data_IF_721919348368
#
_entry.id   IF_721919348368
#
_cell.length_a   1.000
_cell.length_b   1.000
_cell.length_c   1.000
_cell.angle_alpha   90.00
_cell.angle_beta   90.00
_cell.angle_gamma   90.00
#
_symmetry.space_group_name_H-M   'P 1'
#
loop_
_entity.id
_entity.type
_entity.pdbx_description
1 polymer ?
#
# COMPACT_ATOMS: atom_id res chain seq x y z
N UNK A 1 56.98 -21.20 41.28
CA UNK A 1 55.88 -21.94 42.58
C UNK A 1 54.77 -21.70 42.05
N UNK A 2 53.61 -21.62 41.43
CA UNK A 2 52.12 -21.31 41.82
C UNK A 2 51.45 -22.67 40.58
N UNK A 3 50.92 -23.44 40.62
CA UNK A 3 50.69 -24.32 39.99
C UNK A 3 48.67 -24.27 39.96
N UNK A 4 48.58 -24.12 39.33
CA UNK A 4 47.49 -24.87 38.75
C UNK A 4 45.36 -24.42 39.79
N UNK A 5 44.54 -24.17 39.57
CA UNK A 5 43.42 -24.30 38.39
C UNK A 5 42.23 -25.36 38.81
N UNK A 6 41.44 -24.84 38.60
CA UNK A 6 40.00 -25.85 38.61
C UNK A 6 39.33 -25.60 39.84
N UNK A 7 37.73 -24.77 39.51
CA UNK A 7 36.65 -25.09 40.05
C UNK A 7 35.62 -23.65 39.27
N UNK A 8 34.92 -24.02 37.96
CA UNK A 8 33.56 -23.87 37.86
C UNK A 8 33.16 -24.39 36.63
N UNK A 9 32.30 -25.19 36.61
CA UNK A 9 31.44 -26.16 35.93
C UNK A 9 30.66 -25.30 35.24
N UNK A 10 30.31 -25.23 34.02
CA UNK A 10 29.10 -25.08 33.62
C UNK A 10 27.35 -24.55 33.97
N UNK A 11 27.43 -23.18 33.49
CA UNK A 11 25.99 -23.28 33.45
C UNK A 11 26.40 -22.32 31.78
N UNK A 12 26.61 -23.37 30.97
CA UNK A 12 25.76 -22.53 29.50
C UNK A 12 24.67 -23.37 29.02
N UNK A 13 23.41 -22.72 29.05
CA UNK A 13 22.38 -22.58 28.30
C UNK A 13 21.18 -21.79 29.01
N UNK A 14 20.55 -21.41 27.83
CA UNK A 14 19.27 -20.70 28.38
C UNK A 14 19.41 -19.12 28.67
N UNK A 15 20.16 -18.03 27.23
CA UNK A 15 19.06 -16.95 27.22
C UNK A 15 19.37 -16.71 25.13
N UNK A 16 18.34 -17.79 24.94
CA UNK A 16 17.74 -17.36 23.43
C UNK A 16 18.15 -15.87 23.32
N UNK A 17 18.65 -15.02 22.25
CA UNK A 17 17.60 -13.72 22.04
C UNK A 17 16.91 -13.84 21.08
N UNK A 18 15.48 -13.69 21.93
CA UNK A 18 14.18 -13.41 21.21
C UNK A 18 14.59 -12.14 20.57
N UNK A 19 15.08 -12.92 19.13
CA UNK A 19 15.29 -11.59 18.18
C UNK A 19 14.36 -10.68 18.08
N UNK A 20 14.05 -10.09 18.69
CA UNK A 20 13.28 -8.85 19.04
C UNK A 20 13.12 -8.08 17.81
N UNK A 21 11.82 -8.70 16.79
CA UNK A 21 12.26 -7.75 15.60
C UNK A 21 12.07 -6.27 15.34
N UNK A 22 13.57 -6.09 15.08
CA UNK A 22 13.86 -4.65 15.09
C UNK A 22 12.44 -3.84 14.13
N UNK A 23 12.20 -3.19 14.90
CA UNK A 23 10.92 -2.26 13.84
C UNK A 23 12.06 -1.27 13.11
N UNK A 24 11.78 -1.58 11.82
CA UNK A 24 12.42 -0.13 10.78
C UNK A 24 10.95 0.85 10.82
N UNK A 25 11.40 2.30 11.05
CA UNK A 25 10.67 2.99 10.65
C UNK A 25 11.27 4.13 9.89
N UNK A 26 10.69 4.34 8.33
CA UNK A 26 11.66 5.40 7.78
C UNK A 26 10.40 6.75 7.48
N UNK A 27 11.08 7.79 7.28
CA UNK A 27 10.29 8.92 7.58
C UNK A 27 11.21 9.41 6.00
N UNK A 28 9.99 10.12 5.30
CA UNK A 28 10.73 10.94 4.10
C UNK A 28 8.89 11.54 3.46
N UNK A 29 9.43 12.93 3.64
CA UNK A 29 8.57 13.63 2.91
C UNK A 29 6.79 13.94 3.92
N UNK A 30 7.14 13.53 5.37
CA UNK A 30 5.83 12.85 5.91
C UNK A 30 4.77 11.87 5.94
N UNK A 31 5.75 10.86 5.00
CA UNK A 31 5.43 9.64 5.09
C UNK A 31 6.18 8.74 5.57
N UNK A 32 5.42 7.64 6.36
CA UNK A 32 5.94 6.97 7.39
C UNK A 32 5.68 5.23 7.20
N UNK A 33 6.89 4.86 6.34
CA UNK A 33 6.73 3.22 6.11
C UNK A 33 7.31 2.50 7.74
N UNK A 34 6.48 1.59 7.40
CA UNK A 34 7.28 0.60 8.47
C UNK A 34 7.14 -0.60 8.28
N UNK A 35 8.25 -1.17 8.31
CA UNK A 35 8.83 -2.51 8.31
C UNK A 35 8.92 -3.40 9.31
N UNK A 36 7.68 -4.99 9.68
CA UNK A 36 8.26 -5.42 10.88
C UNK A 36 8.03 -5.06 12.05
N UNK A 37 6.47 -5.13 12.27
CA UNK A 37 6.41 -4.52 13.79
C UNK A 37 5.25 -5.51 14.71
N UNK A 38 5.23 -5.01 15.77
CA UNK A 38 4.13 -6.25 16.67
C UNK A 38 2.34 -4.97 16.02
N UNK A 39 1.49 -5.53 16.78
CA UNK A 39 0.22 -4.93 16.87
C UNK A 39 0.29 -3.71 18.35
N UNK A 40 0.87 -3.93 19.49
CA UNK A 40 1.49 -3.10 20.33
C UNK A 40 2.04 -2.07 19.82
N UNK A 41 3.15 -2.48 19.37
CA UNK A 41 3.70 -1.00 18.60
C UNK A 41 3.11 -0.21 17.75
N UNK A 42 2.82 -0.83 16.97
CA UNK A 42 1.78 -0.53 15.57
C UNK A 42 0.83 1.04 16.35
N UNK A 43 -0.24 -0.04 17.20
CA UNK A 43 -1.62 1.00 18.09
C UNK A 43 -0.29 2.26 18.94
N UNK A 44 0.93 1.85 19.42
CA UNK A 44 1.46 3.15 20.05
C UNK A 44 2.01 4.56 18.70
N UNK A 45 1.95 3.86 17.32
CA UNK A 45 2.27 4.77 16.68
C UNK A 45 1.04 5.10 16.00
N UNK A 46 0.09 4.60 15.86
CA UNK A 46 -1.37 5.19 15.49
C UNK A 46 -1.98 6.20 16.46
N UNK A 47 -1.24 5.65 17.67
CA UNK A 47 -2.09 6.95 18.74
C UNK A 47 -0.95 8.38 18.54
N UNK A 48 0.52 8.20 18.35
CA UNK A 48 0.96 9.21 18.43
C UNK A 48 0.50 9.94 17.15
N UNK A 49 -0.17 9.47 16.30
CA UNK A 49 -0.18 10.11 14.83
C UNK A 49 -2.05 10.50 14.97
N UNK A 50 -2.63 10.47 16.18
CA UNK A 50 -3.91 10.84 16.69
C UNK A 50 -4.78 9.61 15.76
N UNK A 51 -4.46 8.33 15.00
CA UNK A 51 -4.86 7.66 14.10
C UNK A 51 -5.76 6.96 15.10
N UNK A 52 -6.72 7.07 15.94
CA UNK A 52 -7.48 6.22 16.86
C UNK A 52 -8.76 4.94 16.65
N UNK A 53 -9.34 5.42 15.68
CA UNK A 53 -10.30 4.84 15.03
C UNK A 53 -10.48 4.97 13.25
N UNK A 54 -11.33 3.92 13.12
CA UNK A 54 -11.94 3.66 11.62
C UNK A 54 -12.77 4.65 11.34
N UNK A 55 -13.30 5.57 12.29
CA UNK A 55 -14.75 6.22 11.59
C UNK A 55 -13.80 7.42 11.45
N UNK A 56 -13.72 8.01 10.37
CA UNK A 56 -13.45 9.07 9.73
C UNK A 56 -12.68 10.56 10.46
N UNK A 57 -11.47 10.49 10.02
CA UNK A 57 -11.27 11.86 10.88
C UNK A 57 -12.03 13.12 10.50
N UNK A 58 -11.70 14.15 11.49
CA UNK A 58 -12.68 15.54 11.22
C UNK A 58 -12.93 15.75 10.03
N UNK A 59 -11.88 16.00 9.31
CA UNK A 59 -10.93 16.41 7.69
C UNK A 59 -10.81 15.58 6.68
N UNK A 60 -11.63 14.17 6.83
CA UNK A 60 -10.92 13.09 6.16
C UNK A 60 -9.61 12.79 5.79
N UNK A 61 -8.60 12.98 6.53
CA UNK A 61 -7.09 13.14 6.05
C UNK A 61 -6.22 12.29 6.69
N UNK A 62 -6.15 11.23 6.10
CA UNK A 62 -5.24 9.76 6.47
C UNK A 62 -3.92 10.08 6.95
N UNK A 63 -3.77 9.83 7.85
CA UNK A 63 -2.08 9.62 8.11
C UNK A 63 -1.70 8.84 7.11
N UNK A 64 -0.50 9.26 6.04
CA UNK A 64 0.29 8.38 5.36
C UNK A 64 1.54 7.46 5.90
N UNK A 65 0.77 6.17 6.76
CA UNK A 65 1.70 5.55 7.75
C UNK A 65 1.17 3.88 6.58
N UNK A 66 2.29 3.71 5.91
CA UNK A 66 2.16 2.33 5.58
C UNK A 66 3.08 1.16 5.81
N UNK A 67 2.53 0.43 5.88
CA UNK A 67 2.94 -0.72 6.39
C UNK A 67 3.18 -2.28 5.25
N UNK A 68 5.02 -2.40 5.17
CA UNK A 68 5.21 -3.31 4.58
C UNK A 68 4.87 -4.86 4.35
N UNK A 69 4.42 -5.16 5.76
CA UNK A 69 3.56 -6.74 5.82
C UNK A 69 2.50 -6.28 7.21
N UNK A 70 1.47 -7.23 7.17
CA UNK A 70 1.14 -7.01 8.51
C UNK A 70 2.11 -7.10 10.05
N UNK A 71 1.29 -6.65 11.26
CA UNK A 71 1.98 -6.77 12.30
C UNK A 71 2.26 -8.09 12.60
N UNK A 72 3.71 -8.93 12.84
CA UNK A 72 3.76 -10.06 13.24
C UNK A 72 3.38 -11.13 14.48
N UNK A 73 2.77 -10.48 15.18
CA UNK A 73 1.41 -11.30 16.07
C UNK A 73 -0.22 -10.60 15.73
N UNK A 74 -0.43 -10.30 14.76
CA UNK A 74 -1.68 -10.12 14.06
C UNK A 74 -2.26 -11.60 13.84
N UNK A 75 -1.83 -12.55 14.12
CA UNK A 75 -2.90 -13.89 13.54
C UNK A 75 -3.41 -13.74 14.81
N UNK A 76 -2.45 -13.30 16.15
CA UNK A 76 -2.55 -14.17 17.47
C UNK A 76 -4.14 -13.39 18.11
N UNK A 77 -4.73 -12.28 17.06
CA UNK A 77 -5.56 -11.46 17.72
C UNK A 77 -6.93 -12.93 17.66
N UNK A 78 -7.34 -12.48 19.58
CA UNK A 78 -8.70 -13.24 19.70
C UNK A 78 -9.97 -12.67 18.97
N UNK A 79 -10.06 -11.25 19.62
CA UNK A 79 -11.33 -11.02 18.76
C UNK A 79 -10.91 -10.47 17.53
N UNK A 80 -11.86 -11.40 16.86
CA UNK A 80 -12.64 -11.18 15.31
C UNK A 80 -12.62 -9.28 15.21
N UNK A 81 -13.56 -8.90 15.63
CA UNK A 81 -13.77 -7.87 15.77
C UNK A 81 -12.80 -6.51 15.56
N UNK A 82 -11.91 -7.11 16.53
CA UNK A 82 -10.81 -6.02 16.62
C UNK A 82 -9.35 -6.57 15.19
N UNK A 83 -9.94 -7.93 15.57
CA UNK A 83 -8.48 -8.01 14.00
C UNK A 83 -8.73 -7.13 12.80
N UNK A 84 -10.89 -7.12 11.95
CA UNK A 84 -11.21 -6.64 10.95
C UNK A 84 -10.83 -5.10 11.19
N UNK A 85 -11.28 -4.34 12.42
CA UNK A 85 -11.21 -3.07 12.42
C UNK A 85 -8.99 -2.69 12.06
N UNK A 86 -8.62 -3.46 12.74
CA UNK A 86 -6.97 -3.07 12.97
C UNK A 86 -6.62 -3.18 11.32
N UNK A 87 -7.25 -4.27 10.20
CA UNK A 87 -7.10 -4.33 9.09
C UNK A 87 -7.29 -3.54 8.25
N UNK A 88 -8.72 -2.60 8.49
CA UNK A 88 -8.69 -1.49 7.87
C UNK A 88 -8.09 -0.67 8.18
N UNK A 89 -8.17 -0.95 8.94
CA UNK A 89 -7.07 0.35 9.89
C UNK A 89 -5.78 0.92 8.52
N UNK A 90 -5.10 -0.82 8.31
CA UNK A 90 -3.93 -0.38 8.36
C UNK A 90 -4.05 -0.15 6.64
N UNK A 91 -5.13 -0.81 5.93
CA UNK A 91 -5.16 -0.53 4.75
C UNK A 91 -5.59 0.78 3.88
N UNK A 92 -6.80 1.58 5.09
CA UNK A 92 -7.29 2.53 4.31
C UNK A 92 -6.26 3.60 4.11
N UNK A 93 -5.32 3.94 4.55
CA UNK A 93 -4.41 4.78 4.00
C UNK A 93 -3.89 4.13 2.55
N UNK A 94 -3.35 3.22 2.60
CA UNK A 94 -2.51 2.57 1.26
C UNK A 94 -3.76 2.87 0.31
N UNK A 95 -4.97 2.52 0.29
CA UNK A 95 -6.02 2.30 -0.85
C UNK A 95 -6.52 3.92 -1.16
N UNK A 96 -6.51 4.41 -0.16
CA UNK A 96 -6.62 6.36 -0.59
C UNK A 96 -5.46 6.58 -1.60
N UNK A 97 -4.06 6.36 -0.95
CA UNK A 97 -3.11 6.39 -1.72
C UNK A 97 -2.91 6.16 -3.14
N UNK A 98 -3.73 4.79 -3.34
CA UNK A 98 -3.51 4.08 -4.42
C UNK A 98 -4.49 4.75 -5.85
N UNK A 99 -6.25 5.39 -4.41
CA UNK A 99 -6.96 5.97 -5.57
C UNK A 99 -6.61 7.29 -5.80
N UNK A 100 -5.69 8.33 -5.66
CA UNK A 100 -5.22 8.99 -5.70
C UNK A 100 -4.45 9.09 -6.82
N UNK A 101 -3.82 7.58 -6.95
CA UNK A 101 -2.90 7.41 -8.41
C UNK A 101 -3.61 6.75 -9.38
N UNK A 102 -4.58 6.12 -9.25
CA UNK A 102 -5.81 5.65 -10.08
C UNK A 102 -6.41 6.89 -10.66
N UNK A 103 -6.95 8.05 -10.19
CA UNK A 103 -7.57 8.73 -10.33
C UNK A 103 -6.48 9.72 -11.33
N UNK A 104 -5.34 10.04 -11.22
CA UNK A 104 -4.27 10.73 -11.96
C UNK A 104 -4.05 10.07 -13.33
N UNK A 105 -4.09 9.12 -13.29
CA UNK A 105 -4.37 8.01 -14.44
C UNK A 105 -5.11 7.70 -15.62
N UNK A 106 -6.42 8.36 -14.59
CA UNK A 106 -7.95 8.42 -15.42
C UNK A 106 -8.11 9.85 -15.86
N UNK A 107 -7.46 10.85 -14.98
CA UNK A 107 -7.29 12.63 -15.89
C UNK A 107 -6.57 12.26 -16.63
N UNK A 108 -5.37 11.41 -16.91
CA UNK A 108 -4.30 11.48 -18.05
C UNK A 108 -5.16 10.89 -18.92
N UNK A 109 -5.38 9.74 -18.84
CA UNK A 109 -6.94 9.56 -20.02
C UNK A 109 -7.90 10.09 -20.52
N UNK A 110 -8.44 10.56 -19.41
CA UNK A 110 -9.56 11.45 -20.22
C UNK A 110 -8.84 12.38 -20.75
N UNK A 111 -7.50 13.45 -20.63
CA UNK A 111 -7.17 14.54 -21.59
C UNK A 111 -6.49 13.61 -22.64
N UNK A 112 -6.06 12.79 -22.74
CA UNK A 112 -5.71 11.56 -24.07
C UNK A 112 -7.34 11.62 -24.69
N UNK A 113 -7.94 11.16 -24.72
CA UNK A 113 -9.15 10.86 -25.28
C UNK A 113 -9.99 12.41 -25.65
N UNK A 114 -10.12 13.14 -25.55
CA UNK A 114 -10.17 14.68 -26.06
C UNK A 114 -8.92 15.04 -26.94
N UNK A 115 -7.93 15.16 -26.68
CA UNK A 115 -7.23 15.16 -27.61
C UNK A 115 -7.48 14.37 -29.37
N UNK A 116 -7.90 12.96 -28.51
CA UNK A 116 -7.72 12.55 -30.29
C UNK A 116 -8.84 12.07 -30.98
N UNK A 117 -9.50 12.89 -29.86
CA UNK A 117 -11.20 13.34 -30.67
C UNK A 117 -11.40 14.44 -31.46
N UNK A 118 -9.92 15.38 -31.11
CA UNK A 118 -9.96 16.48 -31.71
C UNK A 118 -9.36 16.17 -32.86
N UNK A 119 -8.48 15.61 -33.29
CA UNK A 119 -7.18 15.70 -33.91
C UNK A 119 -6.91 14.41 -34.72
N UNK A 120 -7.60 13.75 -34.45
CA UNK A 120 -7.55 12.00 -34.58
C UNK A 120 -6.48 11.34 -34.63
N UNK A 121 -5.67 11.84 -33.93
CA UNK A 121 -4.15 11.04 -33.70
C UNK A 121 -3.57 11.78 -32.14
N UNK A 122 -2.94 11.08 -31.94
CA UNK A 122 -2.38 11.27 -30.65
C UNK A 122 -0.64 11.36 -31.18
N UNK A 123 0.42 12.09 -30.88
CA UNK A 123 2.05 12.26 -30.37
C UNK A 123 2.46 10.95 -30.45
N UNK A 124 3.61 10.98 -30.38
CA UNK A 124 4.64 9.67 -30.24
C UNK A 124 4.62 9.20 -28.72
N UNK A 125 4.85 10.41 -27.70
CA UNK A 125 4.87 10.39 -26.46
C UNK A 125 3.51 10.12 -26.07
N UNK A 126 2.36 10.62 -26.58
CA UNK A 126 0.94 10.45 -26.12
C UNK A 126 0.45 8.92 -26.41
N UNK A 127 1.07 8.05 -27.26
CA UNK A 127 0.70 6.65 -27.66
C UNK A 127 1.67 6.54 -26.79
N UNK A 128 2.47 6.47 -26.70
CA UNK A 128 3.80 5.82 -25.40
C UNK A 128 2.67 5.81 -23.59
N UNK A 129 2.13 6.77 -23.38
CA UNK A 129 1.49 7.11 -21.82
C UNK A 129 0.42 6.31 -22.27
N UNK A 130 -0.67 6.39 -23.29
CA UNK A 130 -1.95 5.06 -23.49
C UNK A 130 -1.18 3.92 -23.55
N UNK A 131 -0.05 3.48 -24.30
CA UNK A 131 0.01 1.70 -24.32
C UNK A 131 0.98 1.61 -22.88
N UNK A 132 1.26 2.86 -21.73
CA UNK A 132 2.19 2.00 -20.87
C UNK A 132 0.58 2.16 -19.78
N UNK A 133 -0.21 2.13 -20.25
CA UNK A 133 -1.97 2.53 -18.80
C UNK A 133 -2.63 1.43 -19.82
N UNK A 134 -2.29 0.87 -20.79
CA UNK A 134 -2.76 0.03 -21.19
C UNK A 134 -2.18 -1.41 -21.16
N UNK A 135 -0.59 -1.73 -21.04
CA UNK A 135 -0.16 -2.68 -19.88
C UNK A 135 -0.37 -2.90 -18.73
N UNK A 136 -0.37 -1.97 -17.84
CA UNK A 136 -1.06 -1.48 -16.64
C UNK A 136 -1.94 -2.58 -15.98
N UNK A 137 -3.51 -1.83 -17.36
CA UNK A 137 -4.29 -2.18 -16.89
C UNK A 137 -4.81 -3.48 -17.73
N UNK A 138 -3.69 -4.30 -18.37
CA UNK A 138 -4.44 -5.41 -18.84
C UNK A 138 -5.08 -5.30 -20.07
N UNK A 139 -5.15 -4.28 -21.00
CA UNK A 139 -5.67 -4.20 -22.01
C UNK A 139 -5.00 -4.32 -23.12
N UNK A 140 -5.41 -5.54 -24.38
CA UNK A 140 -4.85 -5.60 -25.22
C UNK A 140 -5.71 -6.05 -26.51
N UNK A 141 -5.16 -5.53 -27.94
CA UNK A 141 -5.58 -5.72 -29.14
C UNK A 141 -4.77 -5.60 -30.09
N UNK A 142 -5.49 -6.44 -31.38
CA UNK A 142 -4.56 -6.52 -32.66
C UNK A 142 -4.83 -5.45 -33.56
N UNK A 143 -5.89 -4.37 -33.24
CA UNK A 143 -5.69 -3.15 -34.19
C UNK A 143 -4.57 -2.61 -34.21
N UNK A 144 -4.33 -1.64 -35.47
CA UNK A 144 -3.66 -0.96 -35.67
C UNK A 144 -3.62 0.63 -36.04
N UNK A 145 -2.95 1.67 -35.74
CA UNK A 145 -3.01 2.96 -36.28
C UNK A 145 -4.66 3.21 -35.07
N UNK A 146 -5.01 4.49 -35.68
CA UNK A 146 -6.22 5.04 -35.04
C UNK A 146 -7.04 4.28 -34.19
N UNK A 147 -7.97 3.34 -35.21
CA UNK A 147 -8.07 2.01 -34.42
C UNK A 147 -8.03 1.27 -32.91
N UNK A 148 -6.80 0.89 -33.30
CA UNK A 148 -6.24 0.74 -32.13
C UNK A 148 -6.39 1.50 -30.50
N UNK A 149 -5.96 2.95 -31.08
CA UNK A 149 -5.71 4.14 -29.89
C UNK A 149 -7.54 4.67 -29.35
N UNK A 150 -8.19 4.18 -30.68
CA UNK A 150 -9.82 4.84 -29.93
C UNK A 150 -10.26 3.16 -29.05
N UNK A 151 -9.88 1.61 -29.88
CA UNK A 151 -10.00 0.78 -28.75
C UNK A 151 -9.37 1.01 -27.52
N UNK A 152 -8.23 1.21 -27.08
CA UNK A 152 -7.35 1.06 -26.12
C UNK A 152 -8.07 2.31 -25.16
N UNK A 153 -8.44 3.43 -25.96
CA UNK A 153 -8.92 4.44 -24.90
C UNK A 153 -10.51 4.14 -24.41
N UNK A 154 -11.17 3.77 -24.87
CA UNK A 154 -12.81 2.88 -24.45
C UNK A 154 -12.23 1.99 -23.15
N UNK A 155 -11.38 0.93 -23.71
CA UNK A 155 -11.37 0.23 -22.86
C UNK A 155 -11.11 0.51 -21.33
N UNK A 156 -9.86 0.99 -21.46
CA UNK A 156 -9.11 1.70 -20.40
C UNK A 156 -10.14 2.77 -20.10
N UNK A 157 -10.98 3.14 -19.94
CA UNK A 157 -11.68 4.05 -19.22
C UNK A 157 -12.58 3.49 -18.73
N UNK A 158 -13.08 1.83 -18.74
CA UNK A 158 -13.99 0.93 -18.11
C UNK A 158 -13.31 0.15 -16.81
N UNK A 159 -11.82 0.60 -16.89
CA UNK A 159 -10.97 -0.34 -16.12
C UNK A 159 -10.01 0.46 -14.89
N UNK A 160 -10.04 1.80 -15.31
CA UNK A 160 -9.14 3.24 -14.54
C UNK A 160 -10.27 3.75 -13.96
N UNK A 161 -10.50 3.17 -12.46
CA UNK A 161 -11.64 3.90 -11.89
C UNK A 161 -11.13 3.50 -10.36
N UNK A 162 -11.45 4.39 -9.51
CA UNK A 162 -11.29 4.45 -7.81
C UNK A 162 -12.15 3.22 -7.58
N UNK A 163 -11.42 2.56 -6.58
CA UNK A 163 -12.11 1.60 -5.64
C UNK A 163 -12.87 2.57 -4.76
N UNK A 164 -14.06 2.24 -4.22
CA UNK A 164 -14.38 2.73 -3.16
C UNK A 164 -14.39 2.40 -2.02
N UNK A 165 -13.75 3.76 -0.69
CA UNK A 165 -13.02 2.63 0.83
C UNK A 165 -13.94 1.63 1.10
N UNK A 166 -15.37 2.04 0.98
CA UNK A 166 -16.36 0.76 1.52
C UNK A 166 -16.57 -0.72 0.68
N UNK A 167 -15.60 -0.98 -0.01
CA UNK A 167 -15.07 -1.90 -0.41
C UNK A 167 -14.50 -2.28 0.47
N UNK A 168 -13.36 -2.01 0.48
CA UNK A 168 -12.32 -2.38 1.45
C UNK A 168 -13.09 -2.61 2.81
N UNK A 169 -13.69 -2.44 3.30
CA UNK A 169 -14.79 -2.67 4.31
C UNK A 169 -15.85 -3.80 4.31
N UNK A 170 -16.14 -3.79 2.85
CA UNK A 170 -17.35 -4.92 2.66
C UNK A 170 -16.49 -6.74 2.33
N UNK A 171 -14.97 -6.65 2.28
CA UNK A 171 -14.20 -7.90 1.94
C UNK A 171 -13.62 -7.87 3.35
N UNK A 172 -13.94 -7.54 4.18
CA UNK A 172 -13.31 -7.80 5.40
C UNK A 172 -14.19 -8.81 6.37
#
# INVERSE_FOLDING_TARGET
MIKKLLFFLTFLLLLSPLAKAEMKITEAGGIIYIKKTTVSELENIFKKHKYLRFRGLDDNAYPAIFLSTLPTDFSEIKSQKYRNELFIRILTPLALKINEEISNERNTLLRLERKFAQNGTLSSNETEKLETLALKYDVFTRLKGANRIGYLLENLKQRVDIIPPSIFVAAA
#
